data_IF_914038962303
#
_entry.id   IF_914038962303
#
_cell.length_a   1.000
_cell.length_b   1.000
_cell.length_c   1.000
_cell.angle_alpha   90.00
_cell.angle_beta   90.00
_cell.angle_gamma   90.00
#
_symmetry.space_group_name_H-M   'P 1'
#
loop_
_entity.id
_entity.type
_entity.pdbx_description
1 polymer ?
#
# COMPACT_ATOMS: atom_id res chain seq x y z
N UNK A 1 14.34 -17.30 -2.46
CA UNK A 1 13.40 -16.43 -1.45
C UNK A 1 13.50 -16.30 -0.24
N UNK A 2 13.36 -15.11 0.17
CA UNK A 2 13.57 -15.08 1.79
C UNK A 2 12.69 -15.15 2.47
N UNK A 3 12.43 -15.73 3.76
CA UNK A 3 11.60 -15.77 4.91
C UNK A 3 12.15 -15.11 5.73
N UNK A 4 11.69 -13.91 6.64
CA UNK A 4 11.96 -13.95 7.62
C UNK A 4 10.81 -13.85 8.91
N UNK A 5 11.32 -14.16 9.91
CA UNK A 5 10.80 -14.71 11.02
C UNK A 5 11.13 -13.45 12.43
N UNK A 6 10.22 -13.04 13.32
CA UNK A 6 10.66 -12.58 14.37
C UNK A 6 11.20 -13.87 15.58
N UNK A 7 12.40 -13.64 16.56
CA UNK A 7 12.45 -14.49 17.67
C UNK A 7 11.30 -14.90 18.24
N UNK A 8 10.01 -14.03 18.51
CA UNK A 8 8.93 -14.49 19.52
C UNK A 8 8.10 -14.93 18.86
N UNK A 9 7.93 -15.26 17.03
CA UNK A 9 7.05 -15.87 16.66
C UNK A 9 7.19 -17.73 17.46
N UNK A 10 5.73 -17.61 18.00
CA UNK A 10 5.10 -19.10 17.99
C UNK A 10 6.18 -19.87 17.16
N UNK A 11 6.19 -21.53 17.46
CA UNK A 11 6.63 -22.58 16.71
C UNK A 11 7.79 -21.99 15.33
N UNK A 12 8.48 -21.09 15.40
CA UNK A 12 8.82 -20.65 14.51
C UNK A 12 9.85 -21.89 13.45
N UNK A 13 9.80 -22.67 14.25
CA UNK A 13 10.93 -23.71 13.89
C UNK A 13 10.95 -24.68 13.02
N UNK A 14 9.07 -25.00 13.47
CA UNK A 14 8.12 -25.71 12.85
C UNK A 14 7.61 -25.24 11.41
N UNK A 15 7.10 -23.89 12.03
CA UNK A 15 7.42 -23.08 10.44
C UNK A 15 7.85 -22.94 9.37
N UNK A 16 9.42 -22.83 9.68
CA UNK A 16 10.54 -23.71 8.85
C UNK A 16 10.18 -24.46 7.69
N UNK A 17 10.45 -25.57 8.97
CA UNK A 17 10.73 -26.90 8.30
C UNK A 17 9.24 -27.01 7.45
N UNK A 18 7.86 -26.57 7.33
CA UNK A 18 7.03 -26.92 7.02
C UNK A 18 7.50 -26.03 5.41
N UNK A 19 7.02 -24.50 5.64
CA UNK A 19 7.75 -24.07 4.76
C UNK A 19 8.53 -24.58 3.52
N UNK A 20 10.23 -25.01 4.01
CA UNK A 20 10.86 -25.67 3.84
C UNK A 20 10.43 -26.52 2.91
N UNK A 21 9.48 -27.57 3.21
CA UNK A 21 9.17 -28.85 2.51
C UNK A 21 8.28 -28.65 1.43
N UNK A 22 7.24 -27.74 1.85
CA UNK A 22 5.99 -26.82 1.25
C UNK A 22 6.72 -26.75 -0.39
N UNK A 23 7.45 -25.94 -0.60
CA UNK A 23 8.33 -24.98 -1.45
C UNK A 23 9.49 -25.50 -1.74
N UNK A 24 10.36 -26.91 -1.33
CA UNK A 24 11.23 -27.64 -2.18
C UNK A 24 11.58 -27.58 -3.47
N UNK A 25 10.69 -28.16 -3.92
CA UNK A 25 10.07 -28.26 -4.89
C UNK A 25 9.53 -27.67 -6.34
N UNK A 26 9.57 -26.20 -5.81
CA UNK A 26 8.70 -25.06 -6.60
C UNK A 26 9.67 -24.38 -7.43
N UNK A 27 11.13 -24.80 -8.17
CA UNK A 27 11.95 -23.89 -8.58
C UNK A 27 12.75 -22.95 -7.98
N UNK A 28 12.68 -22.54 -6.77
CA UNK A 28 13.54 -21.37 -6.09
C UNK A 28 15.09 -21.99 -5.76
N UNK A 29 16.04 -21.56 -6.39
CA UNK A 29 17.38 -21.97 -6.44
C UNK A 29 17.95 -21.97 -4.65
N UNK A 30 17.34 -20.86 -4.22
CA UNK A 30 17.78 -21.10 -2.86
C UNK A 30 16.53 -20.29 -2.24
N UNK A 31 16.48 -21.00 -0.32
CA UNK A 31 15.37 -21.02 0.20
C UNK A 31 16.24 -20.66 1.51
N UNK A 32 15.90 -18.86 2.14
CA UNK A 32 17.03 -18.97 3.02
C UNK A 32 16.03 -18.21 4.31
N UNK A 33 16.20 -18.88 5.95
CA UNK A 33 15.37 -18.39 6.32
C UNK A 33 15.83 -17.91 7.87
N UNK A 34 15.69 -16.53 8.00
CA UNK A 34 16.15 -15.88 8.65
C UNK A 34 15.45 -15.31 10.12
N UNK A 35 15.95 -15.22 11.29
CA UNK A 35 14.97 -15.07 12.76
C UNK A 35 15.85 -13.73 13.54
N UNK A 36 14.81 -12.56 12.94
CA UNK A 36 15.17 -10.78 13.57
C UNK A 36 14.90 -11.61 15.22
N UNK A 37 16.48 -10.91 15.60
CA UNK A 37 16.46 -11.15 17.09
C UNK A 37 15.00 -9.87 17.94
N UNK A 38 14.85 -10.09 19.25
CA UNK A 38 13.77 -9.26 19.88
C UNK A 38 14.85 -8.42 20.44
N UNK A 39 14.40 -6.64 20.80
CA UNK A 39 14.69 -5.66 21.16
C UNK A 39 16.12 -5.48 21.23
N UNK A 40 16.31 -5.10 19.84
CA UNK A 40 17.57 -4.58 19.19
C UNK A 40 17.53 -3.10 19.71
N UNK A 41 18.31 -2.19 19.44
CA UNK A 41 18.18 -0.42 20.04
C UNK A 41 17.65 -0.28 18.59
N UNK A 42 16.70 0.68 18.67
CA UNK A 42 16.15 1.81 17.27
C UNK A 42 15.57 1.17 16.29
N UNK A 43 15.00 0.06 16.48
CA UNK A 43 14.15 -1.42 15.79
C UNK A 43 12.75 -1.63 16.49
N UNK A 44 11.99 -1.68 15.58
CA UNK A 44 10.37 -2.18 16.20
C UNK A 44 10.23 -3.29 15.47
N UNK A 45 9.55 -3.65 16.38
CA UNK A 45 8.75 -5.41 15.73
C UNK A 45 7.51 -5.38 15.06
N UNK A 46 8.10 -5.61 14.17
CA UNK A 46 7.09 -5.24 12.45
C UNK A 46 8.30 -5.92 11.41
N UNK A 47 7.04 -6.33 10.06
CA UNK A 47 7.90 -6.25 8.75
C UNK A 47 8.76 -5.68 8.58
N UNK A 48 8.88 -4.90 8.58
CA UNK A 48 9.79 -3.57 8.37
C UNK A 48 11.84 -4.38 8.76
N UNK A 49 11.52 -4.41 10.42
CA UNK A 49 12.46 -4.51 10.91
C UNK A 49 13.24 -6.25 10.25
N UNK A 50 12.09 -7.44 10.46
CA UNK A 50 11.93 -8.34 9.40
C UNK A 50 12.75 -8.35 8.35
N UNK A 51 12.24 -7.79 7.33
CA UNK A 51 12.40 -7.37 5.83
C UNK A 51 14.29 -7.17 5.96
N UNK A 52 14.52 -5.83 6.82
CA UNK A 52 15.89 -5.59 6.72
C UNK A 52 16.60 -6.16 7.53
N UNK A 53 16.52 -7.59 8.25
CA UNK A 53 17.43 -8.35 8.69
C UNK A 53 17.51 -9.31 7.84
N UNK A 54 16.13 -10.15 6.88
CA UNK A 54 16.53 -10.85 6.48
C UNK A 54 17.35 -10.47 4.61
N UNK A 55 17.27 -9.23 4.69
CA UNK A 55 17.79 -9.17 3.26
C UNK A 55 19.38 -8.66 3.50
N UNK A 56 19.48 -7.94 4.34
CA UNK A 56 20.61 -8.29 4.96
C UNK A 56 21.72 -9.76 4.79
N UNK A 57 21.33 -10.41 5.57
CA UNK A 57 21.66 -11.86 6.13
C UNK A 57 21.79 -12.56 4.35
N UNK A 58 20.94 -12.28 3.42
CA UNK A 58 20.49 -12.85 2.07
C UNK A 58 21.83 -12.25 1.43
N UNK A 59 21.71 -11.23 1.55
CA UNK A 59 23.02 -10.77 0.68
C UNK A 59 24.37 -11.21 1.26
N UNK A 60 24.57 -11.58 2.53
CA UNK A 60 25.45 -11.66 3.03
C UNK A 60 26.03 -13.15 2.76
N UNK A 61 25.12 -14.34 2.68
CA UNK A 61 25.06 -15.60 2.62
C UNK A 61 25.34 -15.58 0.99
N UNK A 62 24.23 -15.00 -0.09
CA UNK A 62 24.98 -15.31 -1.12
C UNK A 62 26.06 -15.01 -1.93
N UNK A 63 26.65 -14.35 -0.75
CA UNK A 63 27.98 -13.36 -1.41
C UNK A 63 27.90 -12.50 -2.88
N UNK A 64 26.89 -11.56 -2.32
CA UNK A 64 26.82 -11.15 -3.74
C UNK A 64 28.02 -9.66 -3.32
N UNK A 65 28.51 -9.51 -4.52
CA UNK A 65 29.33 -8.55 -5.01
C UNK A 65 28.97 -7.15 -5.74
N UNK A 66 29.64 -5.68 -4.94
CA UNK A 66 28.54 -4.82 -5.10
C UNK A 66 28.38 -4.53 -7.14
N UNK A 67 29.19 -4.97 -7.55
CA UNK A 67 29.15 -4.93 -9.37
C UNK A 67 27.70 -5.88 -9.59
N UNK A 68 27.75 -6.50 -8.86
CA UNK A 68 26.09 -7.87 -9.33
C UNK A 68 25.27 -7.20 -8.86
N UNK A 69 25.28 -6.64 -7.83
CA UNK A 69 24.24 -5.62 -7.49
C UNK A 69 22.90 -5.59 -8.15
N UNK A 70 23.56 -4.35 -9.42
CA UNK A 70 22.32 -4.24 -10.82
C UNK A 70 21.65 -4.78 -11.20
N UNK A 71 22.18 -6.03 -11.45
CA UNK A 71 21.54 -7.72 -12.03
C UNK A 71 20.79 -8.34 -10.91
N UNK A 72 20.35 -7.99 -10.07
CA UNK A 72 19.99 -8.69 -8.84
C UNK A 72 18.69 -7.54 -8.43
N UNK A 73 17.00 -7.70 -8.71
CA UNK A 73 16.04 -7.44 -8.19
C UNK A 73 15.46 -7.78 -7.25
N UNK A 74 15.12 -7.39 -6.04
CA UNK A 74 14.19 -7.13 -5.12
C UNK A 74 13.06 -7.23 -4.65
N UNK A 75 11.97 -8.24 -4.80
CA UNK A 75 10.33 -8.00 -4.91
C UNK A 75 9.78 -8.21 -3.03
N UNK A 76 9.39 -6.98 -2.11
CA UNK A 76 8.91 -7.21 -1.62
C UNK A 76 7.60 -8.03 -1.58
N UNK A 77 7.10 -8.82 -0.74
CA UNK A 77 5.78 -9.36 -0.88
C UNK A 77 4.86 -10.07 0.76
N UNK A 78 3.88 -9.22 0.86
CA UNK A 78 3.35 -9.89 1.95
C UNK A 78 3.04 -11.67 1.62
N UNK A 79 2.47 -12.13 2.56
CA UNK A 79 2.51 -13.90 2.64
C UNK A 79 0.71 -14.36 1.88
N UNK A 80 0.31 -13.05 1.97
CA UNK A 80 -1.31 -13.01 1.55
C UNK A 80 -0.85 -12.96 -0.35
N UNK A 81 0.03 -12.59 -0.66
CA UNK A 81 0.20 -12.26 -2.11
C UNK A 81 0.16 -13.31 -3.07
N UNK A 82 -1.13 -13.40 -4.25
CA UNK A 82 -0.83 -14.44 -5.33
C UNK A 82 -0.36 -13.46 -6.74
N UNK A 83 0.95 -13.98 -7.04
CA UNK A 83 1.15 -13.63 -8.58
C UNK A 83 0.95 -14.68 -9.71
N UNK A 84 1.09 -13.76 -10.35
CA UNK A 84 0.25 -14.63 -11.90
C UNK A 84 1.95 -15.24 -12.65
N UNK A 85 1.60 -16.34 -13.26
CA UNK A 85 2.64 -16.76 -13.89
C UNK A 85 3.10 -15.86 -14.76
N UNK A 86 3.15 -14.86 -15.39
CA UNK A 86 3.73 -14.15 -15.81
C UNK A 86 4.51 -12.99 -15.36
N UNK A 87 4.32 -12.94 -13.61
CA UNK A 87 5.56 -11.43 -13.40
C UNK A 87 6.30 -11.64 -13.12
N UNK A 88 6.76 -12.44 -13.14
CA UNK A 88 8.72 -12.43 -13.17
C UNK A 88 8.96 -12.19 -14.66
N UNK A 89 8.48 -13.12 -15.17
CA UNK A 89 8.83 -12.76 -17.02
C UNK A 89 8.54 -11.08 -17.53
N UNK A 90 7.53 -10.38 -16.83
CA UNK A 90 7.44 -9.16 -17.50
C UNK A 90 8.11 -8.23 -16.27
N UNK A 91 8.50 -8.56 -14.83
CA UNK A 91 9.32 -7.78 -14.08
C UNK A 91 10.96 -7.78 -15.27
N UNK A 92 11.18 -8.60 -15.66
CA UNK A 92 12.40 -9.26 -16.17
C UNK A 92 12.43 -7.87 -17.47
N UNK A 93 11.16 -8.56 -17.93
CA UNK A 93 11.55 -7.17 -19.16
C UNK A 93 11.36 -6.18 -19.48
N UNK A 94 10.80 -5.79 -18.54
CA UNK A 94 10.36 -3.94 -18.20
C UNK A 94 11.80 -3.67 -17.52
N UNK A 95 12.57 -4.08 -16.58
CA UNK A 95 13.82 -4.23 -15.80
C UNK A 95 14.35 -3.86 -17.09
N UNK A 96 14.63 -5.17 -18.31
CA UNK A 96 15.86 -4.65 -18.87
C UNK A 96 15.65 -3.79 -20.14
N UNK A 97 14.34 -3.20 -20.85
CA UNK A 97 14.11 -2.34 -21.13
C UNK A 97 13.79 -0.81 -20.74
N UNK A 98 14.05 -0.84 -19.13
CA UNK A 98 13.85 0.62 -18.59
C UNK A 98 15.23 0.22 -17.86
N UNK A 99 16.81 -0.09 -17.34
CA UNK A 99 17.43 -0.18 -17.07
C UNK A 99 18.62 0.64 -17.21
N UNK A 100 18.19 2.40 -17.44
CA UNK A 100 19.42 3.50 -17.43
C UNK A 100 18.34 4.49 -16.80
N UNK A 101 18.78 5.29 -15.33
CA UNK A 101 19.69 4.62 -14.40
C UNK A 101 18.81 3.45 -13.47
N UNK A 102 19.39 2.43 -13.04
CA UNK A 102 19.08 1.53 -12.39
C UNK A 102 18.99 2.16 -11.37
N UNK A 103 19.26 3.17 -10.22
CA UNK A 103 18.58 3.86 -9.29
C UNK A 103 18.07 5.05 -9.43
N UNK A 104 17.58 4.97 -10.55
CA UNK A 104 15.55 5.75 -10.38
C UNK A 104 15.32 5.83 -10.31
N UNK A 105 14.70 4.39 -10.67
CA UNK A 105 13.60 3.25 -11.02
C UNK A 105 12.84 2.05 -10.35
N UNK A 106 11.97 2.58 -9.35
CA UNK A 106 11.24 1.06 -8.81
C UNK A 106 9.68 0.94 -9.33
N UNK A 107 9.79 -0.21 -9.50
CA UNK A 107 8.78 -1.48 -10.19
C UNK A 107 6.96 -1.37 -9.38
N UNK A 108 6.17 -0.99 -9.98
CA UNK A 108 5.20 -1.35 -8.60
C UNK A 108 4.06 -2.24 -9.53
N UNK A 109 3.77 -3.04 -9.55
CA UNK A 109 2.41 -4.18 -9.91
C UNK A 109 0.87 -3.55 -9.69
N UNK A 110 -0.08 -3.01 -10.42
CA UNK A 110 -1.24 -3.14 -10.16
C UNK A 110 -1.47 -4.21 -9.01
N UNK A 111 -1.57 -4.33 -7.51
CA UNK A 111 -2.54 -4.82 -6.85
C UNK A 111 -4.11 -4.80 -6.91
N UNK A 112 -4.43 -5.72 -6.67
CA UNK A 112 -5.90 -6.00 -6.10
C UNK A 112 -6.66 -6.85 -5.58
N UNK A 113 -7.04 -6.13 -4.62
CA UNK A 113 -7.89 -6.77 -3.80
C UNK A 113 -9.02 -7.93 -3.49
N UNK A 114 -8.97 -8.42 -5.05
CA UNK A 114 -10.00 -9.73 -5.43
C UNK A 114 -9.99 -10.79 -4.90
N UNK A 115 -9.97 -10.99 -3.68
CA UNK A 115 -9.69 -12.35 -2.99
C UNK A 115 -11.27 -13.03 -2.55
N UNK A 116 -12.28 -13.23 -3.30
CA UNK A 116 -13.39 -13.51 -2.57
C UNK A 116 -14.11 -12.67 -2.21
N UNK A 117 -13.97 -11.27 -3.01
CA UNK A 117 -14.25 -9.83 -2.77
C UNK A 117 -15.89 -9.33 -2.86
N UNK A 118 -16.55 -10.26 -3.30
CA UNK A 118 -18.25 -10.51 -3.41
C UNK A 118 -18.57 -11.55 -1.96
N UNK A 119 -17.52 -11.82 -1.10
CA UNK A 119 -18.00 -12.95 0.39
C UNK A 119 -18.51 -11.38 1.36
N UNK A 120 -17.66 -10.31 0.87
CA UNK A 120 -17.51 -9.32 1.71
C UNK A 120 -18.05 -8.17 2.28
N UNK A 121 -18.17 -7.67 3.03
CA UNK A 121 -18.99 -6.41 3.64
C UNK A 121 -18.57 -5.01 2.27
N UNK A 122 -19.98 -4.37 2.23
CA UNK A 122 -19.64 -3.25 1.33
C UNK A 122 -18.93 -2.30 1.25
N UNK A 123 -18.80 -1.88 2.65
CA UNK A 123 -17.62 -1.13 3.34
C UNK A 123 -16.09 -1.53 3.22
N UNK A 124 -15.65 -3.10 3.52
CA UNK A 124 -14.15 -3.76 2.96
C UNK A 124 -14.11 -3.72 1.23
N UNK A 125 -15.79 -4.24 0.35
CA UNK A 125 -15.29 -4.26 -0.99
C UNK A 125 -15.18 -3.11 -1.49
N UNK A 126 -16.08 -1.96 -1.48
CA UNK A 126 -15.62 -0.39 -1.90
C UNK A 126 -14.31 0.03 -1.66
N UNK A 127 -13.56 -0.49 -0.26
CA UNK A 127 -12.42 0.16 -0.14
C UNK A 127 -11.09 -0.43 -0.96
N UNK A 128 -11.58 -2.05 -1.09
CA UNK A 128 -10.59 -2.49 -2.11
C UNK A 128 -10.68 -2.15 -3.61
N UNK A 129 -11.57 -2.12 -4.17
CA UNK A 129 -11.75 -1.20 -5.31
C UNK A 129 -11.37 -0.29 -5.00
N UNK A 130 -11.50 1.00 -4.88
CA UNK A 130 -10.92 2.05 -5.10
C UNK A 130 -9.64 2.54 -4.35
N UNK A 131 -8.81 1.78 -3.90
CA UNK A 131 -7.59 1.60 -3.64
C UNK A 131 -6.89 0.99 -4.58
N UNK A 132 -7.82 0.18 -5.59
CA UNK A 132 -6.81 -0.28 -6.52
C UNK A 132 -6.87 0.84 -7.64
N UNK A 133 -8.17 1.41 -7.45
CA UNK A 133 -8.27 2.25 -8.74
C UNK A 133 -7.38 3.67 -8.27
N UNK A 134 -7.11 3.53 -7.32
CA UNK A 134 -6.30 5.33 -6.89
C UNK A 134 -4.71 4.46 -6.86
N UNK A 135 -4.59 3.38 -6.84
CA UNK A 135 -3.32 3.21 -7.15
C UNK A 135 -2.69 3.50 -8.77
N UNK A 136 -3.63 2.83 -9.35
CA UNK A 136 -3.25 3.37 -10.94
C UNK A 136 -3.28 4.39 -11.61
N UNK A 137 -4.60 5.50 -10.64
CA UNK A 137 -4.70 6.70 -11.11
C UNK A 137 -4.14 7.65 -10.60
N UNK A 138 -3.32 7.02 -9.52
CA UNK A 138 -2.75 7.91 -8.28
C UNK A 138 -1.24 7.72 -8.38
N UNK A 139 -1.36 7.06 -7.16
CA UNK A 139 -0.04 6.53 -6.75
C UNK A 139 0.90 6.27 -7.74
N UNK A 140 0.69 5.49 -8.84
CA UNK A 140 1.82 4.73 -9.79
C UNK A 140 2.32 6.04 -10.53
N UNK A 141 1.15 6.77 -11.10
CA UNK A 141 1.31 7.88 -12.41
C UNK A 141 1.61 9.32 -11.32
N UNK A 142 1.58 9.40 -10.63
CA UNK A 142 2.24 10.67 -9.88
C UNK A 142 3.38 10.38 -8.73
N UNK A 143 4.20 8.72 -9.20
CA UNK A 143 5.16 8.67 -8.20
C UNK A 143 5.11 8.73 -6.75
N UNK A 144 3.69 8.85 -6.45
CA UNK A 144 3.54 8.81 -4.78
C UNK A 144 4.38 8.27 -3.48
N UNK A 145 3.67 6.71 -3.84
CA UNK A 145 4.11 5.75 -3.06
C UNK A 145 4.05 4.31 -3.39
N UNK A 146 4.81 3.37 -3.65
CA UNK A 146 4.71 2.08 -3.81
C UNK A 146 3.89 1.50 -2.57
N UNK A 147 3.24 0.49 -2.95
CA UNK A 147 2.43 -0.60 -1.56
C UNK A 147 2.48 -1.84 -1.68
N UNK A 148 3.42 -2.60 -0.35
CA UNK A 148 3.40 -3.97 -0.35
C UNK A 148 4.51 -5.30 -0.76
N UNK A 149 3.79 -5.09 -2.19
CA UNK A 149 4.59 -5.66 -3.37
C UNK A 149 5.58 -4.58 -4.34
N UNK A 150 5.97 -4.76 -4.14
CA UNK A 150 6.98 -3.52 -5.33
C UNK A 150 8.79 -4.40 -5.69
N UNK A 151 9.12 -4.00 -6.81
CA UNK A 151 10.72 -4.28 -7.40
C UNK A 151 11.36 -2.95 -7.47
N UNK A 152 12.95 -3.52 -6.81
CA UNK A 152 13.82 -2.13 -6.91
C UNK A 152 15.16 -3.26 -7.13
N UNK A 153 16.32 -2.73 -7.78
CA UNK A 153 17.30 -3.28 -8.04
C UNK A 153 18.06 -3.20 -6.36
N UNK A 154 19.03 -4.50 -6.07
CA UNK A 154 19.82 -4.38 -4.65
C UNK A 154 20.37 -3.55 -4.25
N UNK A 155 21.32 -2.69 -5.63
CA UNK A 155 22.08 -1.53 -5.39
C UNK A 155 21.54 -0.30 -4.64
N UNK A 156 19.90 -0.16 -4.82
CA UNK A 156 19.72 0.89 -4.79
C UNK A 156 19.44 0.84 -2.84
N UNK A 157 19.09 -0.58 -2.42
CA UNK A 157 18.48 -0.73 -1.53
C UNK A 157 20.35 -0.97 -0.23
N UNK A 158 21.35 -1.56 -1.11
CA UNK A 158 22.60 -0.66 -0.55
C UNK A 158 22.89 0.86 -0.51
N UNK A 159 22.38 1.13 -1.18
CA UNK A 159 22.99 2.94 -1.12
C UNK A 159 22.08 3.50 0.11
N UNK A 160 21.31 2.82 0.14
CA UNK A 160 19.87 3.50 0.84
C UNK A 160 20.40 2.38 2.33
N UNK A 161 21.27 2.11 2.61
CA UNK A 161 21.44 1.29 3.33
C UNK A 161 20.48 0.65 4.08
N UNK A 162 19.61 -0.46 3.22
CA UNK A 162 18.65 -1.29 3.64
C UNK A 162 17.37 -0.75 3.79
N UNK A 163 15.96 -1.16 4.18
CA UNK A 163 15.03 -0.88 4.72
C UNK A 163 15.22 -0.36 6.12
N UNK A 164 14.46 0.47 6.42
CA UNK A 164 14.49 0.78 7.71
C UNK A 164 13.95 0.45 8.86
N UNK A 165 14.72 0.01 9.81
CA UNK A 165 13.73 -1.23 10.99
C UNK A 165 13.11 -0.43 11.88
N UNK A 166 13.33 1.35 11.73
CA UNK A 166 12.70 1.58 12.77
C UNK A 166 11.47 2.62 12.18
N UNK A 167 10.67 1.81 10.91
CA UNK A 167 9.24 2.92 10.50
C UNK A 167 8.46 1.79 10.04
N UNK A 168 7.02 1.63 10.03
CA UNK A 168 6.32 0.55 9.79
C UNK A 168 6.13 0.18 8.22
N UNK A 169 5.56 1.88 7.65
CA UNK A 169 5.42 1.68 6.87
C UNK A 169 6.87 1.37 6.14
N UNK A 170 7.20 0.36 5.67
CA UNK A 170 8.63 0.47 5.02
C UNK A 170 8.75 1.09 3.64
N UNK A 171 7.92 0.92 2.97
CA UNK A 171 7.50 0.66 1.21
C UNK A 171 7.79 2.44 1.40
N UNK A 172 7.40 3.51 1.73
CA UNK A 172 7.00 5.02 1.03
C UNK A 172 8.53 5.01 2.08
N UNK A 173 8.97 5.04 3.00
CA UNK A 173 10.18 4.98 4.03
C UNK A 173 11.33 4.96 2.86
N UNK A 174 11.15 3.37 2.59
CA UNK A 174 12.36 3.18 1.12
C UNK A 174 12.42 4.04 0.24
N UNK A 175 11.31 4.75 -0.55
CA UNK A 175 11.09 5.68 -1.07
C UNK A 175 11.52 6.87 -0.95
N UNK A 176 11.13 7.37 0.10
CA UNK A 176 11.91 8.43 0.95
C UNK A 176 13.50 8.93 0.95
N UNK A 177 13.45 8.14 1.95
CA UNK A 177 15.11 7.43 1.70
C UNK A 177 15.92 7.60 0.43
N UNK A 178 15.44 6.82 -0.26
CA UNK A 178 15.91 6.34 -1.62
C UNK A 178 15.88 7.71 -2.72
N UNK A 179 15.04 8.87 -2.90
CA UNK A 179 15.49 9.99 -3.00
C UNK A 179 16.47 10.56 -2.65
N UNK A 180 16.63 10.83 -1.35
CA UNK A 180 17.71 11.41 -0.83
C UNK A 180 19.10 11.04 -0.86
N UNK A 181 19.21 9.35 -0.71
CA UNK A 181 20.21 9.06 -1.38
C UNK A 181 21.01 9.02 -2.84
N UNK A 182 20.16 9.32 -3.69
CA UNK A 182 20.45 8.85 -4.81
C UNK A 182 20.46 10.72 -5.64
N UNK A 183 19.77 11.80 -5.01
CA UNK A 183 19.78 13.08 -5.06
C UNK A 183 18.89 12.92 -5.98
N UNK A 184 17.33 12.31 -6.43
CA UNK A 184 16.51 12.55 -7.44
C UNK A 184 15.04 12.08 -7.14
N UNK A 185 14.07 12.49 -7.78
CA UNK A 185 13.08 11.95 -8.03
C UNK A 185 13.16 10.70 -8.78
N UNK A 186 12.34 9.38 -7.79
CA UNK A 186 12.28 8.21 -7.81
C UNK A 186 11.06 7.92 -8.95
N UNK A 187 11.20 7.50 -9.94
CA UNK A 187 9.94 6.95 -11.08
C UNK A 187 9.64 5.62 -10.07
N UNK A 188 8.27 5.31 -10.26
CA UNK A 188 7.42 4.56 -9.94
C UNK A 188 6.96 4.30 -11.36
N UNK A 189 7.60 2.64 -11.84
CA UNK A 189 7.32 1.84 -13.34
C UNK A 189 6.19 1.29 -12.90
N UNK A 190 4.87 1.44 -13.78
CA UNK A 190 4.38 0.01 -13.82
C UNK A 190 4.48 -1.32 -14.57
N UNK A 191 4.50 -2.39 -13.97
CA UNK A 191 4.50 -3.84 -14.07
C UNK A 191 3.27 -4.06 -14.89
N UNK A 192 3.02 -4.17 -16.34
CA UNK A 192 1.92 -4.50 -16.58
C UNK A 192 1.25 -5.73 -16.09
N UNK A 193 1.45 -6.62 -14.82
CA UNK A 193 0.74 -7.72 -14.38
C UNK A 193 0.11 -7.65 -13.61
N UNK A 194 -0.91 -8.05 -12.93
CA UNK A 194 -1.74 -7.69 -11.53
C UNK A 194 -1.14 -8.87 -10.56
N UNK A 195 -1.33 -7.99 -10.01
CA UNK A 195 -1.28 -8.95 -8.17
C UNK A 195 -2.22 -9.15 -7.29
N UNK A 196 -2.69 -10.37 -6.80
CA UNK A 196 -3.55 -10.18 -6.07
C UNK A 196 -3.36 -10.10 -4.54
N UNK A 197 -3.72 -9.64 -3.40
CA UNK A 197 -4.00 -8.93 -2.20
C UNK A 197 -4.93 -9.33 -1.36
N UNK A 198 -4.81 -10.37 -0.28
CA UNK A 198 -5.77 -10.72 0.84
C UNK A 198 -6.62 -9.33 1.08
N UNK A 199 -7.83 -9.05 1.42
CA UNK A 199 -8.52 -8.06 1.90
C UNK A 199 -8.58 -8.37 3.08
N UNK A 200 -8.50 -7.45 4.13
CA UNK A 200 -9.04 -7.43 5.34
C UNK A 200 -10.29 -8.16 5.59
N UNK A 201 -10.80 -9.76 6.26
CA UNK A 201 -11.67 -10.21 6.29
C UNK A 201 -12.08 -10.99 8.31
N UNK A 202 -13.06 -10.77 8.80
CA UNK A 202 -13.93 -11.25 9.82
C UNK A 202 -15.26 -12.11 9.37
N UNK A 203 -15.45 -12.47 10.75
CA UNK A 203 -16.46 -14.02 10.56
C UNK A 203 -17.54 -13.21 10.16
N UNK A 204 -18.06 -12.18 10.80
CA UNK A 204 -19.53 -11.70 10.96
C UNK A 204 -19.04 -10.16 10.37
N UNK A 205 -19.86 -9.55 9.59
CA UNK A 205 -19.97 -8.04 9.10
C UNK A 205 -19.85 -6.97 10.28
N UNK A 206 -20.28 -7.46 11.16
CA UNK A 206 -19.49 -6.30 12.13
C UNK A 206 -18.22 -6.32 12.49
N UNK A 207 -17.54 -7.60 12.91
CA UNK A 207 -15.95 -8.32 13.16
C UNK A 207 -15.22 -7.13 11.81
N UNK A 208 -15.61 -7.69 10.92
CA UNK A 208 -14.96 -6.98 9.83
C UNK A 208 -14.90 -5.35 9.27
N UNK A 209 -16.02 -5.11 9.46
CA UNK A 209 -16.11 -3.01 9.63
C UNK A 209 -15.10 -2.74 10.90
N UNK A 210 -15.25 -3.53 11.92
CA UNK A 210 -14.52 -3.11 13.18
C UNK A 210 -12.95 -3.49 12.72
N UNK A 211 -12.27 -4.63 11.89
CA UNK A 211 -11.15 -4.49 11.82
C UNK A 211 -10.88 -3.73 10.39
N UNK A 212 -11.57 -3.49 9.65
CA UNK A 212 -11.19 -2.56 8.76
C UNK A 212 -11.18 -0.96 8.96
N UNK A 213 -11.64 -0.72 10.10
CA UNK A 213 -11.70 0.78 10.62
C UNK A 213 -10.31 0.71 11.48
N UNK A 214 -9.84 -0.55 12.31
CA UNK A 214 -8.79 -0.66 12.74
C UNK A 214 -7.15 -0.83 11.93
N UNK A 215 -7.67 -1.37 10.62
CA UNK A 215 -6.27 -1.27 9.41
C UNK A 215 -6.31 0.11 8.80
N UNK A 216 -7.68 1.02 8.40
CA UNK A 216 -7.93 2.64 8.07
C UNK A 216 -6.40 3.33 9.27
N UNK A 217 -6.99 3.23 10.24
CA UNK A 217 -6.82 4.06 11.73
C UNK A 217 -5.32 4.26 11.09
N UNK A 218 -4.65 2.44 11.31
CA UNK A 218 -3.63 2.03 11.27
C UNK A 218 -2.37 3.02 10.22
N UNK A 219 -3.36 2.46 8.97
CA UNK A 219 -2.27 3.36 7.59
C UNK A 219 -2.70 4.16 7.64
N UNK A 220 -3.49 5.64 8.30
CA UNK A 220 -3.57 7.03 8.73
C UNK A 220 -2.46 7.55 9.49
N UNK A 221 -2.21 6.52 10.66
CA UNK A 221 -0.83 6.84 11.78
C UNK A 221 0.51 6.75 11.30
N UNK A 222 0.52 5.38 10.15
CA UNK A 222 1.46 5.19 9.56
C UNK A 222 2.07 6.73 8.51
N UNK A 223 0.94 6.94 7.49
CA UNK A 223 1.09 7.56 6.99
C UNK A 223 1.39 9.59 7.67
N UNK A 224 0.86 9.72 9.14
CA UNK A 224 1.24 10.59 9.06
C UNK A 224 3.03 10.41 9.62
N UNK A 225 3.48 9.65 10.11
CA UNK A 225 4.58 9.21 10.74
C UNK A 225 5.81 9.27 9.39
N UNK A 226 5.20 8.96 8.00
CA UNK A 226 6.24 8.82 6.76
C UNK A 226 6.28 10.64 6.59
N UNK A 227 5.21 11.92 6.95
CA UNK A 227 5.09 12.74 6.49
C UNK A 227 6.08 13.24 7.20
N UNK A 228 6.16 12.89 8.77
CA UNK A 228 6.87 13.13 9.41
C UNK A 228 8.54 13.22 9.47
N UNK A 229 9.11 11.91 9.01
CA UNK A 229 10.27 11.59 8.30
C UNK A 229 10.47 12.29 7.21
N UNK A 230 9.69 12.87 5.98
CA UNK A 230 10.01 13.03 5.14
C UNK A 230 10.00 15.04 5.22
N UNK A 231 9.33 15.24 6.14
CA UNK A 231 9.62 17.05 6.94
C UNK A 231 11.16 17.04 7.54
N UNK A 232 11.30 15.73 8.26
CA UNK A 232 12.94 15.91 8.90
C UNK A 232 13.68 15.57 7.49
N UNK A 233 14.01 15.21 6.77
CA UNK A 233 14.75 14.27 5.89
C UNK A 233 14.39 15.60 4.73
N UNK A 234 13.81 15.97 3.91
CA UNK A 234 13.31 16.77 3.01
C UNK A 234 14.59 17.88 2.38
N UNK A 235 15.28 18.34 3.44
CA UNK A 235 16.82 19.06 3.27
C UNK A 235 17.78 18.30 3.20
N UNK A 236 17.79 16.99 2.99
CA UNK A 236 18.66 16.37 2.38
C UNK A 236 18.42 15.94 1.23
N UNK A 237 17.35 16.23 0.13
CA UNK A 237 16.95 15.35 -0.62
C UNK A 237 16.96 16.90 -1.77
N UNK A 238 16.69 16.84 -3.42
CA UNK A 238 17.04 18.08 -4.21
C UNK A 238 15.26 18.55 -3.98
N UNK A 239 15.68 19.86 -3.81
CA UNK A 239 14.45 20.95 -3.35
C UNK A 239 13.39 20.36 -4.48
N UNK A 240 13.36 20.37 -6.01
CA UNK A 240 12.28 19.90 -6.71
C UNK A 240 11.88 18.37 -6.05
N UNK A 241 12.64 17.20 -6.37
CA UNK A 241 12.16 16.75 -5.82
C UNK A 241 11.57 16.21 -4.52
N UNK A 242 11.80 16.65 -3.70
CA UNK A 242 11.06 16.94 -2.06
C UNK A 242 9.73 17.68 -2.37
N UNK A 243 10.03 19.19 -3.54
CA UNK A 243 8.34 19.88 -3.30
C UNK A 243 7.48 19.27 -3.97
N UNK A 244 8.11 17.97 -5.29
CA UNK A 244 6.59 17.92 -6.10
C UNK A 244 6.23 16.54 -5.37
N UNK A 245 7.55 15.53 -4.80
CA UNK A 245 6.80 14.72 -3.65
C UNK A 245 5.93 14.50 -2.70
N UNK A 246 6.18 15.78 -1.88
CA UNK A 246 5.51 16.64 -0.47
C UNK A 246 4.15 16.98 -1.12
N UNK A 247 3.76 17.27 -2.22
CA UNK A 247 2.72 18.48 -2.71
C UNK A 247 1.65 17.01 -3.16
N UNK A 248 2.37 16.27 -3.95
CA UNK A 248 1.82 15.08 -4.50
C UNK A 248 1.07 14.29 -2.88
N UNK A 249 1.57 14.03 -1.92
CA UNK A 249 1.70 13.19 -1.15
C UNK A 249 0.40 13.76 -0.07
N UNK A 250 0.45 15.48 -0.46
CA UNK A 250 0.04 16.04 0.95
C UNK A 250 -1.50 16.01 -0.36
N UNK A 251 -1.79 15.99 -1.53
CA UNK A 251 -2.86 16.37 -2.06
C UNK A 251 -3.63 14.84 -2.23
N UNK A 252 -2.95 13.32 -1.73
CA UNK A 252 -3.19 12.58 -2.04
C UNK A 252 -3.92 11.93 -0.48
N UNK A 253 -2.67 11.91 0.58
CA UNK A 253 -3.04 11.60 1.89
C UNK A 253 -4.36 12.67 2.54
N UNK A 254 -3.98 14.18 1.99
CA UNK A 254 -4.48 15.15 3.25
C UNK A 254 -5.79 15.55 2.54
N UNK A 255 -5.67 15.66 1.14
CA UNK A 255 -6.72 16.37 0.51
C UNK A 255 -7.95 15.25 0.48
N UNK A 256 -7.31 14.49 -1.01
CA UNK A 256 -8.02 13.44 -1.48
C UNK A 256 -9.09 12.42 -0.16
N UNK A 257 -8.11 11.86 0.30
CA UNK A 257 -8.18 10.63 1.38
C UNK A 257 -9.34 10.87 3.05
N UNK A 258 -8.42 12.14 2.93
CA UNK A 258 -8.92 12.99 4.67
C UNK A 258 -9.99 13.77 4.48
N UNK A 259 -9.87 15.08 3.91
CA UNK A 259 -10.14 16.34 3.82
C UNK A 259 -11.32 16.40 2.49
N UNK A 260 -11.49 15.69 1.76
CA UNK A 260 -12.57 15.99 0.43
C UNK A 260 -13.61 15.18 0.66
N UNK A 261 -14.30 13.73 1.80
CA UNK A 261 -15.39 13.43 1.74
C UNK A 261 -15.89 14.59 3.06
N UNK A 262 -14.58 15.14 3.76
CA UNK A 262 -15.29 15.54 4.58
C UNK A 262 -16.45 17.09 4.29
N UNK A 263 -15.41 17.93 3.78
CA UNK A 263 -15.37 19.09 2.97
C UNK A 263 -16.73 18.99 2.48
N UNK A 264 -17.24 17.74 1.27
CA UNK A 264 -18.20 17.41 0.80
C UNK A 264 -19.44 17.37 2.03
N UNK A 265 -19.41 16.92 2.85
CA UNK A 265 -20.47 16.85 3.88
C UNK A 265 -20.76 18.12 4.79
N UNK A 266 -19.83 19.05 4.97
CA UNK A 266 -19.83 19.68 5.64
C UNK A 266 -20.71 21.15 4.49
N UNK A 267 -20.20 21.39 3.73
CA UNK A 267 -20.63 21.83 2.47
C UNK A 267 -21.99 21.61 1.95
N UNK A 268 -22.48 20.59 2.09
CA UNK A 268 -23.94 20.05 2.04
C UNK A 268 -24.68 20.60 2.94
N UNK A 269 -24.05 20.15 4.23
CA UNK A 269 -25.13 20.62 5.78
C UNK A 269 -25.18 22.55 5.24
N UNK A 270 -23.76 23.28 5.18
CA UNK A 270 -24.33 24.42 5.19
C UNK A 270 -24.64 25.07 3.85
N UNK A 271 -25.03 24.70 2.43
CA UNK A 271 -26.06 24.80 1.65
C UNK A 271 -27.65 24.54 2.26
N UNK A 272 -27.67 23.52 3.00
CA UNK A 272 -29.07 22.83 2.80
C UNK A 272 -29.86 23.96 4.63
N UNK A 273 -28.72 23.76 5.46
CA UNK A 273 -29.35 24.51 6.65
C UNK A 273 -29.37 26.39 7.05
N UNK A 274 -28.03 26.29 6.76
CA UNK A 274 -27.12 27.71 6.73
C UNK A 274 -27.32 28.85 5.61
N UNK A 275 -27.41 28.32 4.32
CA UNK A 275 -27.02 29.65 3.53
C UNK A 275 -28.52 29.26 2.53
N UNK A 276 -29.24 30.55 2.96
CA UNK A 276 -30.41 30.92 2.53
C UNK A 276 -30.27 31.56 0.62
N UNK A 277 -30.94 31.10 -0.47
CA UNK A 277 -31.21 31.92 -1.27
C UNK A 277 -29.91 31.66 -2.33
N UNK A 278 -29.61 30.39 -2.17
CA UNK A 278 -28.22 29.98 -3.27
C UNK A 278 -28.45 30.15 -4.48
N UNK A 279 -27.57 30.79 -5.54
CA UNK A 279 -27.71 30.53 -6.87
C UNK A 279 -28.32 29.71 -7.46
N UNK A 280 -29.35 29.17 -8.10
CA UNK A 280 -29.30 27.52 -8.99
C UNK A 280 -28.03 27.26 -9.72
N UNK A 281 -27.50 28.17 -10.37
CA UNK A 281 -25.86 28.14 -10.97
C UNK A 281 -24.78 27.15 -9.88
N UNK A 282 -24.91 27.70 -8.57
CA UNK A 282 -24.56 26.94 -7.57
C UNK A 282 -24.72 25.28 -7.63
N UNK A 283 -25.52 25.55 -6.97
CA UNK A 283 -26.66 23.82 -6.75
C UNK A 283 -26.06 23.26 -7.78
N UNK A 284 -26.01 23.91 -9.90
CA UNK A 284 -26.17 22.61 -10.46
C UNK A 284 -24.73 22.10 -11.01
N UNK A 285 -23.60 23.41 -10.45
CA UNK A 285 -22.18 23.25 -10.29
C UNK A 285 -21.87 22.11 -9.84
N UNK A 286 -22.57 22.54 -8.46
CA UNK A 286 -21.85 20.90 -7.34
C UNK A 286 -22.37 19.99 -7.58
N UNK A 287 -23.85 19.28 -8.08
CA UNK A 287 -24.42 18.14 -8.80
C UNK A 287 -23.59 17.81 -9.92
N UNK A 288 -23.11 18.54 -10.93
CA UNK A 288 -22.23 18.05 -11.70
C UNK A 288 -21.12 17.56 -11.44
N UNK A 289 -20.34 18.40 -10.45
CA UNK A 289 -19.14 18.25 -9.85
C UNK A 289 -18.96 16.71 -9.14
N UNK A 290 -20.40 16.20 -7.92
CA UNK A 290 -20.63 14.91 -7.74
C UNK A 290 -20.89 14.15 -8.58
N UNK A 291 -21.40 14.60 -10.04
CA UNK A 291 -21.80 13.38 -11.19
C UNK A 291 -20.59 12.95 -11.40
N UNK A 292 -19.90 13.66 -11.89
CA UNK A 292 -18.13 13.82 -12.50
C UNK A 292 -17.76 12.70 -11.72
N UNK A 293 -17.52 12.79 -10.26
CA UNK A 293 -16.89 11.96 -9.23
C UNK A 293 -17.42 10.41 -8.98
N UNK A 294 -18.94 10.18 -9.03
CA UNK A 294 -19.42 8.99 -9.37
C UNK A 294 -19.17 8.50 -10.84
N UNK A 295 -19.15 9.45 -11.55
CA UNK A 295 -18.67 8.78 -13.16
C UNK A 295 -17.12 7.98 -12.95
N UNK A 296 -16.42 8.76 -12.00
CA UNK A 296 -15.27 8.30 -11.82
C UNK A 296 -15.07 7.04 -10.99
N UNK A 297 -15.39 7.35 -10.20
CA UNK A 297 -15.92 5.58 -9.11
C UNK A 297 -16.22 4.62 -10.18
N UNK A 298 -17.30 4.80 -11.23
CA UNK A 298 -17.78 3.58 -11.99
C UNK A 298 -16.40 3.20 -12.50
N UNK A 299 -15.33 3.68 -13.33
CA UNK A 299 -14.43 3.19 -13.49
C UNK A 299 -13.75 1.88 -12.46
N UNK A 300 -13.69 2.16 -11.55
CA UNK A 300 -13.03 1.08 -10.27
C UNK A 300 -14.15 -0.06 -10.36
N UNK A 301 -15.72 -0.08 -10.80
CA UNK A 301 -16.70 -1.04 -10.38
C UNK A 301 -16.11 -1.98 -12.25
N UNK A 302 -16.25 -1.05 -12.90
CA UNK A 302 -16.00 -1.47 -14.54
C UNK A 302 -14.40 -2.31 -14.60
N UNK A 303 -13.52 -1.98 -13.68
CA UNK A 303 -12.76 -3.05 -13.92
C UNK A 303 -12.61 -4.18 -13.05
N UNK A 304 -13.07 -4.16 -11.53
CA UNK A 304 -14.01 -4.93 -11.15
C UNK A 304 -14.45 -5.92 -11.46
N UNK A 305 -15.46 -5.68 -12.74
CA UNK A 305 -16.35 -6.46 -13.67
C UNK A 305 -14.76 -7.16 -14.49
N UNK A 306 -14.12 -7.08 -14.73
CA UNK A 306 -13.07 -7.67 -15.90
C UNK A 306 -11.74 -8.75 -15.14
N UNK A 307 -11.42 -7.98 -14.11
CA UNK A 307 -10.26 -8.34 -13.34
C UNK A 307 -10.60 -10.14 -12.70
N UNK A 308 -11.62 -10.44 -12.09
CA UNK A 308 -12.11 -11.68 -11.55
C UNK A 308 -11.64 -13.00 -12.58
N UNK A 309 -11.94 -12.51 -14.46
CA UNK A 309 -12.18 -13.19 -15.23
C UNK A 309 -10.55 -12.79 -15.56
N UNK A 310 -9.64 -11.87 -15.67
CA UNK A 310 -8.24 -12.24 -16.00
C UNK A 310 -7.48 -13.00 -14.56
N UNK A 311 -7.99 -12.73 -13.22
CA UNK A 311 -7.07 -13.51 -12.45
C UNK A 311 -7.56 -14.96 -12.04
N UNK A 312 -8.05 -15.45 -12.67
CA UNK A 312 -8.98 -17.01 -12.60
C UNK A 312 -9.77 -16.57 -11.25
N UNK A 313 -10.41 -15.60 -10.67
CA UNK A 313 -10.64 -15.87 -9.32
C UNK A 313 -12.05 -16.13 -9.61
N UNK A 314 -12.87 -16.89 -8.74
CA UNK A 314 -14.39 -17.12 -8.44
C UNK A 314 -14.83 -16.03 -7.82
N UNK A 315 -15.59 -14.98 -8.22
CA UNK A 315 -16.80 -13.73 -7.53
C UNK A 315 -17.43 -13.81 -8.38
N UNK A 316 -18.73 -14.27 -7.87
CA UNK A 316 -20.10 -13.48 -8.12
C UNK A 316 -20.47 -12.39 -8.00
N UNK A 317 -20.72 -11.50 -8.62
CA UNK A 317 -21.09 -9.95 -8.70
C UNK A 317 -22.53 -9.83 -9.22
N UNK A 318 -23.39 -10.02 -8.05
CA UNK A 318 -24.88 -9.97 -8.52
C UNK A 318 -25.09 -8.32 -9.02
N UNK A 319 -25.84 -8.10 -9.99
CA UNK A 319 -25.92 -6.49 -10.88
C UNK A 319 -26.55 -5.80 -9.84
N UNK A 320 -27.60 -5.95 -8.83
CA UNK A 320 -28.17 -4.72 -7.84
C UNK A 320 -27.20 -4.78 -6.93
N UNK A 321 -26.69 -5.66 -6.65
CA UNK A 321 -25.51 -5.80 -5.29
C UNK A 321 -24.32 -4.59 -5.53
N UNK A 322 -24.09 -5.04 -7.04
CA UNK A 322 -22.68 -4.12 -7.27
C UNK A 322 -23.36 -2.63 -7.32
N UNK A 323 -24.38 -2.14 -7.97
CA UNK A 323 -25.51 -0.83 -8.31
C UNK A 323 -25.48 -0.23 -6.56
N UNK A 324 -25.36 -1.17 -5.53
CA UNK A 324 -26.08 -1.05 -4.35
C UNK A 324 -24.22 -0.44 -3.71
N UNK A 325 -23.61 -0.98 -3.90
CA UNK A 325 -22.37 -0.63 -4.01
C UNK A 325 -21.40 0.64 -4.35
N UNK A 326 -21.94 0.58 -5.47
CA UNK A 326 -21.73 1.99 -6.45
C UNK A 326 -22.27 3.05 -5.44
N UNK A 327 -23.75 3.18 -5.02
CA UNK A 327 -24.13 4.45 -5.27
C UNK A 327 -24.09 4.22 -3.58
N UNK A 328 -23.29 3.70 -2.82
CA UNK A 328 -23.13 3.51 -1.29
C UNK A 328 -21.70 4.04 -1.04
N UNK A 329 -20.97 3.81 -2.37
CA UNK A 329 -19.14 4.47 -2.22
C UNK A 329 -19.15 5.79 -1.43
N UNK A 330 -19.89 6.58 -1.48
CA UNK A 330 -19.36 8.06 -1.03
C UNK A 330 -19.60 8.02 0.29
N UNK A 331 -20.47 7.29 1.07
CA UNK A 331 -20.79 7.05 2.42
C UNK A 331 -19.31 5.75 3.21
N UNK A 332 -18.96 4.87 2.04
CA UNK A 332 -17.90 4.08 2.88
C UNK A 332 -16.50 4.80 2.68
N UNK A 333 -16.48 6.31 1.78
CA UNK A 333 -15.22 7.14 1.75
C UNK A 333 -15.38 8.15 2.84
N UNK A 334 -16.99 8.66 3.32
CA UNK A 334 -17.28 9.66 4.20
C UNK A 334 -16.61 8.53 5.37
N UNK A 335 -16.80 7.49 5.60
CA UNK A 335 -16.44 6.81 6.86
C UNK A 335 -14.87 6.52 7.26
N UNK A 336 -14.48 6.59 5.75
CA UNK A 336 -13.16 6.14 6.00
C UNK A 336 -12.63 7.52 6.27
N UNK A 337 -12.72 9.10 5.57
CA UNK A 337 -12.57 10.36 5.97
C UNK A 337 -12.66 10.36 7.42
N UNK A 338 -13.61 9.85 8.30
CA UNK A 338 -13.63 10.19 9.29
C UNK A 338 -12.82 9.47 10.24
N UNK A 339 -12.36 7.84 10.06
CA UNK A 339 -11.36 7.40 10.81
C UNK A 339 -10.02 7.78 10.75
N UNK A 340 -9.80 8.74 9.36
CA UNK A 340 -8.32 9.00 9.23
C UNK A 340 -8.25 10.45 10.13
N UNK A 341 -9.77 11.19 9.97
CA UNK A 341 -9.40 12.50 10.86
C UNK A 341 -9.37 12.34 12.00
N UNK A 342 -10.06 11.07 12.74
CA UNK A 342 -10.00 10.84 14.06
C UNK A 342 -8.62 10.62 14.80
N UNK A 343 -8.02 9.47 13.70
CA UNK A 343 -6.29 9.17 13.84
C UNK A 343 -4.92 9.95 13.74
N UNK A 344 -5.64 11.28 12.94
CA UNK A 344 -4.58 11.70 12.87
C UNK A 344 -4.75 12.73 14.35
N UNK A 345 -5.76 13.15 14.43
CA UNK A 345 -6.05 14.10 16.11
C UNK A 345 -5.05 13.25 16.77
N UNK A 346 -5.24 11.76 16.96
CA UNK A 346 -4.88 11.02 18.03
C UNK A 346 -3.22 10.85 17.73
N UNK A 347 -2.30 10.99 16.53
CA UNK A 347 -1.14 11.13 16.20
C UNK A 347 -0.79 12.64 17.02
N UNK A 348 -1.58 13.38 16.75
CA UNK A 348 -1.50 15.21 17.04
C UNK A 348 -1.09 15.18 18.68
N UNK A 349 -2.48 14.56 19.67
CA UNK A 349 -2.19 14.74 20.87
C UNK A 349 -1.23 13.57 21.79
N UNK A 350 -1.41 12.15 20.89
CA UNK A 350 -0.39 11.44 21.55
C UNK A 350 0.95 10.82 21.10
N UNK A 351 1.14 12.19 19.85
CA UNK A 351 2.66 11.62 19.02
C UNK A 351 2.75 10.15 19.17
N UNK A 352 4.45 9.95 18.99
CA UNK A 352 5.32 8.52 18.41
C UNK A 352 4.61 7.29 19.48
N UNK A 353 3.56 7.45 20.37
CA UNK A 353 3.47 6.61 21.55
C UNK A 353 1.69 5.55 21.14
N UNK A 354 1.10 6.34 20.08
CA UNK A 354 -0.44 5.85 19.03
C UNK A 354 0.37 5.07 18.02
N UNK A 355 1.64 4.84 17.22
CA UNK A 355 2.47 4.07 16.41
C UNK A 355 3.02 3.18 17.06
N UNK A 356 1.92 2.40 17.18
CA UNK A 356 2.32 1.20 18.30
C UNK A 356 1.63 -0.20 16.94
N UNK A 357 2.36 -1.43 17.42
CA UNK A 357 1.79 -2.35 16.47
C UNK A 357 0.61 -3.08 16.68
N UNK A 358 -0.67 -2.80 16.32
CA UNK A 358 -1.74 -3.90 15.94
C UNK A 358 -2.08 -4.26 14.99
N UNK A 359 -1.28 -6.00 14.65
CA UNK A 359 -1.86 -6.51 13.65
C UNK A 359 -2.92 -6.69 13.82
N UNK A 360 -3.99 -5.88 12.35
CA UNK A 360 -5.27 -6.94 12.40
C UNK A 360 -5.36 -8.64 12.11
N UNK A 361 -6.10 -9.02 12.68
CA UNK A 361 -6.09 -10.78 12.54
C UNK A 361 -6.64 -11.23 11.08
N UNK A 362 -5.96 -11.45 10.31
CA UNK A 362 -6.23 -11.77 9.07
C UNK A 362 -6.43 -13.84 9.41
N UNK A 363 -7.12 -13.90 10.26
CA UNK A 363 -7.23 -15.24 10.41
C UNK A 363 -8.34 -16.46 9.78
N UNK A 364 -8.67 -15.29 8.57
CA UNK A 364 -9.94 -16.43 6.90
C UNK A 364 -8.56 -16.13 6.15
N UNK A 365 -7.41 -17.30 5.95
CA UNK A 365 -6.70 -17.63 4.79
C UNK A 365 -7.55 -19.06 5.08
#
# INVERSE_FOLDING_TARGET
MVISFEQRTPDKEKKCQFLQEQFQNCGFERMIFTIHPYGLPNEIPAKCSNSNYGLRMAVKEMNIADDEMDNILVTTCDADSKFLPQYIAALTSKYLKENRPALSTIYQSPLFYNWKLDGLSFVTRVTGLLRSFLMLGALIPFNINTMSIFSFPLSLTKKGDFIHPGYQMDDIICLIRWMGVTQQRLRISIIPVPVLSGPTSGETIEKEIIKWARQARRWTIEAAEVFHYFVIKARRMPRIAACSWGIAFIIYYGVLLCTGCLFGLTTTLSMTFLIKNVPPVISYVMYGLLALQMLTFSVAFLIDAFIPKLMHVDECIFIPRNLFHYITTPFVLLGYSFVEFYALHEVVIFGKKVCKHGASAKGAL
#
